data_IF_101340856377
#
_entry.id   IF_101340856377
#
_cell.length_a   1.000
_cell.length_b   1.000
_cell.length_c   1.000
_cell.angle_alpha   90.00
_cell.angle_beta   90.00
_cell.angle_gamma   90.00
#
_symmetry.space_group_name_H-M   'P 1'
#
loop_
_entity.id
_entity.type
_entity.pdbx_description
1 polymer ?
#
# COMPACT_ATOMS: atom_id res chain seq x y z
N UNK A 1 0.07 14.97 11.39
CA UNK A 1 -0.05 15.17 9.98
C UNK A 1 0.34 13.29 9.70
N UNK A 2 -1.22 12.58 8.57
CA UNK A 2 -1.40 11.62 7.99
C UNK A 2 -1.47 11.23 7.02
N UNK A 3 -0.45 10.87 6.13
CA UNK A 3 -0.58 10.93 4.63
C UNK A 3 -0.41 9.38 4.19
N UNK A 4 -1.41 8.89 3.19
CA UNK A 4 -1.61 7.56 3.01
C UNK A 4 -1.57 7.32 1.23
N UNK A 5 -0.66 6.83 0.56
CA UNK A 5 -0.15 6.59 -0.42
C UNK A 5 -0.62 5.24 -0.89
N UNK A 6 -1.74 4.79 -1.83
CA UNK A 6 -2.11 4.02 -2.46
C UNK A 6 -1.98 3.68 -4.05
N UNK A 7 -2.04 2.49 -4.40
CA UNK A 7 -2.26 2.54 -5.87
C UNK A 7 -1.59 1.23 -6.46
N UNK A 8 -1.45 0.78 -7.92
CA UNK A 8 -0.75 0.08 -8.32
C UNK A 8 0.67 -0.45 -8.30
N UNK A 9 1.02 -1.65 -8.22
CA UNK A 9 2.24 -2.20 -8.05
C UNK A 9 2.81 -1.49 -8.91
N UNK A 10 4.12 -1.15 -9.01
CA UNK A 10 5.07 -0.69 -10.05
C UNK A 10 4.55 0.83 -10.38
N UNK A 11 3.26 1.45 -9.95
CA UNK A 11 3.13 3.00 -9.30
C UNK A 11 4.25 3.66 -8.75
N UNK A 12 4.94 3.36 -8.09
CA UNK A 12 6.06 4.36 -7.72
C UNK A 12 5.70 4.80 -6.12
N UNK A 13 4.76 4.32 -5.39
CA UNK A 13 4.28 4.19 -4.35
C UNK A 13 5.50 4.40 -3.14
N UNK A 14 6.48 3.65 -2.86
CA UNK A 14 7.50 3.68 -1.84
C UNK A 14 8.83 4.93 -2.68
N UNK A 15 8.86 5.15 -4.36
CA UNK A 15 9.69 6.19 -4.44
C UNK A 15 9.10 7.77 -3.59
N UNK A 16 8.22 7.64 -4.27
CA UNK A 16 7.07 8.93 -3.70
C UNK A 16 7.29 9.19 -2.16
N UNK A 17 6.64 8.14 -1.48
CA UNK A 17 7.44 8.07 0.39
C UNK A 17 8.29 8.43 0.15
N UNK A 18 9.23 8.08 -0.26
CA UNK A 18 10.69 8.42 0.20
C UNK A 18 11.08 10.34 -0.03
N UNK A 19 10.45 10.85 -1.18
CA UNK A 19 10.60 12.10 -1.31
C UNK A 19 9.62 12.43 -1.17
N UNK A 20 8.54 12.29 0.01
CA UNK A 20 8.04 13.60 0.53
C UNK A 20 8.29 13.36 1.54
N UNK A 21 8.82 12.17 2.59
CA UNK A 21 10.06 11.60 4.06
C UNK A 21 10.76 13.16 3.77
N UNK A 22 11.83 13.20 2.62
CA UNK A 22 12.94 13.77 2.44
C UNK A 22 12.82 15.54 2.26
N UNK A 23 11.58 15.69 1.92
CA UNK A 23 10.93 17.02 1.73
C UNK A 23 10.66 17.31 2.91
N UNK A 24 10.06 16.80 4.23
CA UNK A 24 9.03 17.34 5.65
C UNK A 24 10.86 17.14 5.99
N UNK A 25 11.76 16.04 6.52
CA UNK A 25 12.95 16.14 7.04
C UNK A 25 13.82 17.13 6.79
N UNK A 26 13.45 17.99 5.40
CA UNK A 26 14.80 19.02 5.25
C UNK A 26 14.28 20.44 6.10
N UNK A 27 12.40 19.87 6.03
CA UNK A 27 11.86 21.86 6.88
C UNK A 27 11.81 20.91 7.92
N UNK A 28 12.50 20.44 8.77
CA UNK A 28 12.84 19.76 10.29
C UNK A 28 11.81 18.99 10.47
N UNK A 29 11.20 18.50 10.18
CA UNK A 29 9.84 17.72 10.57
C UNK A 29 10.11 16.36 10.86
N UNK A 30 9.58 15.96 12.22
CA UNK A 30 10.07 14.71 11.96
C UNK A 30 8.93 13.55 11.28
N UNK A 31 9.48 12.82 10.67
CA UNK A 31 8.82 12.03 9.92
C UNK A 31 8.61 10.62 9.97
N UNK A 32 7.85 9.41 10.28
CA UNK A 32 7.52 8.02 10.07
C UNK A 32 7.01 7.51 8.99
N UNK A 33 7.71 6.86 8.00
CA UNK A 33 7.19 6.05 6.91
C UNK A 33 7.50 4.66 7.14
N UNK A 34 6.74 4.35 6.23
CA UNK A 34 6.28 2.83 6.17
C UNK A 34 5.88 1.89 4.93
N UNK A 35 5.53 0.69 4.80
CA UNK A 35 4.85 0.29 3.89
C UNK A 35 4.20 -1.02 4.45
N UNK A 36 2.98 -0.72 4.73
CA UNK A 36 2.22 -1.39 4.90
C UNK A 36 2.04 -3.25 4.96
N UNK A 37 3.01 -3.08 3.61
CA UNK A 37 3.27 -4.42 3.45
C UNK A 37 4.53 -5.63 4.51
N UNK A 38 4.48 -4.50 5.59
CA UNK A 38 5.65 -4.82 6.17
C UNK A 38 6.83 -5.55 6.14
N UNK A 39 7.41 -5.93 4.51
CA UNK A 39 8.62 -6.75 3.92
C UNK A 39 9.67 -5.81 4.42
N UNK A 40 10.03 -4.90 4.74
CA UNK A 40 11.20 -3.86 5.43
C UNK A 40 11.31 -3.57 6.55
N UNK A 41 10.56 -4.65 7.08
CA UNK A 41 10.58 -3.98 8.82
C UNK A 41 11.67 -4.88 9.32
N UNK A 42 12.47 -3.87 10.03
CA UNK A 42 13.22 -4.17 11.40
C UNK A 42 12.87 -5.40 12.18
N UNK A 43 11.62 -4.81 12.62
CA UNK A 43 11.07 -5.45 13.85
C UNK A 43 10.50 -7.20 13.54
N UNK A 44 11.48 -8.35 14.10
CA UNK A 44 11.36 -9.79 14.16
C UNK A 44 9.22 -9.79 13.97
N UNK A 45 8.42 -9.28 14.73
CA UNK A 45 7.06 -9.83 14.36
C UNK A 45 6.31 -9.35 13.01
N UNK A 46 6.75 -8.15 13.13
CA UNK A 46 6.31 -8.11 11.72
C UNK A 46 6.46 -8.59 10.14
N UNK A 47 8.21 -9.06 10.74
CA UNK A 47 8.92 -9.37 9.39
C UNK A 47 8.16 -10.75 9.61
N UNK A 48 7.84 -11.38 10.03
CA UNK A 48 7.49 -12.90 10.30
C UNK A 48 6.01 -12.95 9.66
N UNK A 49 5.24 -12.18 10.02
CA UNK A 49 4.07 -11.72 9.21
C UNK A 49 3.90 -11.64 8.04
N UNK A 50 4.89 -10.91 7.69
CA UNK A 50 5.14 -10.61 6.18
C UNK A 50 5.54 -11.89 5.60
N UNK A 51 6.76 -12.45 6.00
CA UNK A 51 7.06 -13.82 5.34
C UNK A 51 5.76 -14.68 5.10
N UNK A 52 5.19 -14.77 6.09
CA UNK A 52 3.00 -16.03 6.25
C UNK A 52 2.90 -15.33 5.13
N UNK A 53 2.58 -14.14 4.85
CA UNK A 53 1.78 -13.28 3.80
C UNK A 53 2.33 -13.63 2.45
N UNK A 54 3.74 -13.69 2.13
CA UNK A 54 4.45 -13.45 1.18
C UNK A 54 5.62 -14.57 0.70
N UNK A 55 5.52 -15.42 1.67
CA UNK A 55 6.62 -16.71 1.43
C UNK A 55 5.86 -17.69 0.88
N UNK A 56 6.72 -17.67 -0.52
CA UNK A 56 6.37 -18.64 -1.60
C UNK A 56 5.57 -20.02 -1.32
N UNK A 57 6.25 -20.71 -0.36
CA UNK A 57 5.78 -21.98 -0.17
C UNK A 57 4.35 -22.13 1.26
N UNK A 58 3.90 -21.68 1.25
CA UNK A 58 2.22 -21.65 2.20
C UNK A 58 0.83 -21.19 1.51
N UNK A 59 0.67 -23.19 1.19
CA UNK A 59 -0.33 -22.95 1.09
C UNK A 59 -1.69 -22.50 1.76
N UNK A 60 -1.83 -20.74 1.68
CA UNK A 60 -2.59 -19.96 2.92
C UNK A 60 -3.97 -19.97 1.85
N UNK A 61 -4.89 -19.96 2.42
CA UNK A 61 -5.96 -19.65 1.98
C UNK A 61 -6.26 -17.74 1.47
N UNK A 62 -7.22 -17.31 0.61
CA UNK A 62 -6.96 -15.93 0.37
C UNK A 62 -8.04 -15.34 2.19
N UNK A 63 -8.96 -15.56 2.65
CA UNK A 63 -9.50 -15.04 3.91
C UNK A 63 -8.04 -15.16 4.90
N UNK A 64 -7.50 -16.48 5.27
CA UNK A 64 -6.38 -16.17 6.26
C UNK A 64 -5.15 -15.22 5.89
N UNK A 65 -4.88 -15.16 4.27
CA UNK A 65 -4.41 -13.94 3.92
C UNK A 65 -4.55 -12.77 4.17
N UNK A 66 -5.95 -12.54 4.10
CA UNK A 66 -6.43 -11.20 4.28
C UNK A 66 -6.44 -10.72 5.89
N UNK A 67 -6.83 -11.50 7.04
CA UNK A 67 -6.67 -11.77 7.99
C UNK A 67 -4.91 -11.51 8.72
N UNK A 68 -4.08 -11.78 7.97
CA UNK A 68 -2.60 -11.75 8.08
C UNK A 68 -2.21 -10.21 7.75
N UNK A 69 -2.98 -9.65 6.42
CA UNK A 69 -2.76 -7.93 6.46
C UNK A 69 -3.10 -7.31 7.50
N UNK A 70 -4.46 -7.23 8.28
CA UNK A 70 -5.22 -6.99 9.36
C UNK A 70 -4.31 -6.79 10.16
N UNK A 71 -3.69 -8.23 10.49
CA UNK A 71 -2.77 -8.13 12.22
C UNK A 71 -1.72 -7.50 11.62
N UNK A 72 -1.35 -7.68 10.68
CA UNK A 72 0.11 -7.11 10.38
C UNK A 72 0.10 -5.10 9.96
N UNK A 73 -1.09 -4.78 9.81
CA UNK A 73 -1.27 -3.53 9.92
C UNK A 73 -2.05 -2.71 11.24
N UNK A 74 -2.44 -3.45 12.04
CA UNK A 74 -3.04 -3.04 13.03
C UNK A 74 -1.91 -3.18 14.02
N UNK A 75 -0.53 -3.71 13.98
CA UNK A 75 0.35 -3.60 14.85
C UNK A 75 1.35 -2.90 14.38
N UNK A 76 1.41 -2.44 12.90
CA UNK A 76 2.11 -1.22 12.44
C UNK A 76 1.96 -0.31 13.43
N UNK A 77 0.05 -0.13 12.59
CA UNK A 77 -0.21 0.79 13.45
C UNK A 77 -0.04 1.38 14.99
N UNK A 78 -0.19 0.71 15.63
CA UNK A 78 0.13 0.76 17.35
C UNK A 78 1.55 0.88 17.70
N UNK A 79 2.20 0.17 16.65
CA UNK A 79 4.12 0.50 17.54
C UNK A 79 4.47 1.91 16.24
N UNK A 80 3.94 1.87 15.54
CA UNK A 80 4.80 3.16 14.35
C UNK A 80 3.65 4.37 14.44
N UNK A 81 2.53 4.62 13.70
CA UNK A 81 1.68 5.75 13.29
C UNK A 81 0.86 6.15 14.80
N UNK A 82 0.52 5.48 15.50
CA UNK A 82 -0.04 6.28 16.46
C UNK A 82 0.55 6.78 17.54
N UNK A 83 1.93 5.79 17.67
CA UNK A 83 2.84 7.03 18.60
C UNK A 83 3.48 8.30 18.32
N UNK A 84 3.58 8.49 16.67
CA UNK A 84 4.31 9.00 15.91
C UNK A 84 3.22 10.39 16.12
N UNK A 85 1.81 10.33 15.22
CA UNK A 85 0.78 10.87 15.53
C UNK A 85 0.60 11.64 16.74
N UNK A 86 0.45 10.97 18.09
CA UNK A 86 0.11 11.41 19.33
C UNK A 86 1.72 12.53 19.94
N UNK A 87 2.89 12.46 18.71
CA UNK A 87 4.04 13.58 19.03
C UNK A 87 3.56 14.90 18.11
N UNK A 88 2.65 14.89 17.19
CA UNK A 88 2.82 15.92 16.17
C UNK A 88 4.12 15.19 15.01
N UNK A 89 4.43 14.38 14.58
CA UNK A 89 5.31 13.90 13.83
C UNK A 89 3.86 13.60 12.14
N UNK A 90 4.89 13.26 11.24
CA UNK A 90 4.32 13.31 10.10
C UNK A 90 4.39 12.00 9.75
N UNK A 91 3.45 10.82 9.43
CA UNK A 91 2.99 9.73 8.99
C UNK A 91 3.24 9.64 7.99
N UNK A 92 3.92 8.92 6.87
CA UNK A 92 3.50 8.58 5.62
C UNK A 92 3.27 6.88 5.61
N UNK A 93 2.38 6.40 4.61
CA UNK A 93 2.02 4.86 4.29
C UNK A 93 2.15 4.54 3.34
N UNK A 94 2.56 3.69 2.68
CA UNK A 94 2.39 3.14 1.35
C UNK A 94 1.56 1.92 1.55
N UNK A 95 0.35 2.05 1.00
CA UNK A 95 -0.82 0.68 0.99
C UNK A 95 -1.50 1.13 2.09
N UNK A 96 -3.01 0.55 1.93
CA UNK A 96 -3.60 0.68 3.40
C UNK A 96 -4.75 -0.22 3.04
N UNK A 97 -5.49 -0.20 4.24
CA UNK A 97 -6.87 -1.53 4.11
C UNK A 97 -7.69 -1.73 2.87
N UNK A 98 -7.95 -0.32 1.92
CA UNK A 98 -8.35 -0.56 0.37
C UNK A 98 -7.64 -1.66 -0.42
N UNK A 99 -5.79 -1.50 -0.55
CA UNK A 99 -4.89 -2.63 -0.46
C UNK A 99 -5.61 -4.23 -0.53
N UNK A 100 -6.34 -4.43 0.69
CA UNK A 100 -6.66 -5.53 1.54
C UNK A 100 -8.22 -5.74 0.24
N UNK A 101 -9.07 -4.88 0.26
CA UNK A 101 -10.07 -4.72 -0.75
C UNK A 101 -10.35 -5.41 -1.82
N UNK A 102 -8.85 -4.73 -2.24
CA UNK A 102 -8.35 -4.82 -3.51
C UNK A 102 -8.62 -6.12 -4.12
N UNK A 103 -6.83 -6.48 -3.59
CA UNK A 103 -6.33 -7.48 -4.09
C UNK A 103 -7.10 -9.08 -3.26
N UNK A 104 -7.56 -9.02 -1.97
CA UNK A 104 -8.65 -10.60 -1.13
C UNK A 104 -9.78 -9.97 -1.92
N UNK A 105 -10.55 -8.60 -2.05
CA UNK A 105 -12.32 -8.69 -2.11
C UNK A 105 -12.16 -8.75 -4.08
N UNK A 106 -12.05 -7.66 -4.57
CA UNK A 106 -11.71 -7.85 -6.00
C UNK A 106 -11.03 -8.86 -7.01
N UNK A 107 -9.89 -9.15 -6.18
CA UNK A 107 -9.11 -9.80 -6.68
C UNK A 107 -9.28 -11.41 -6.68
N UNK A 108 -9.26 -11.84 -5.51
CA UNK A 108 -9.41 -13.20 -4.83
C UNK A 108 -10.97 -13.47 -4.32
N UNK A 109 -12.19 -12.89 -4.21
CA UNK A 109 -13.52 -13.00 -4.20
C UNK A 109 -13.89 -12.98 -2.56
N UNK A 110 -12.57 -12.90 -1.60
CA UNK A 110 -13.20 -12.81 -0.32
C UNK A 110 -14.09 -11.45 0.25
N UNK A 111 -15.12 -11.66 0.80
CA UNK A 111 -16.31 -10.86 0.86
C UNK A 111 -15.81 -9.73 1.39
N UNK A 112 -15.91 -8.13 0.49
CA UNK A 112 -15.34 -6.97 0.40
C UNK A 112 -16.31 -6.45 2.11
N UNK A 113 -17.81 -6.81 2.04
CA UNK A 113 -18.53 -6.70 3.41
C UNK A 113 -17.59 -6.63 4.40
N UNK A 114 -17.55 -7.83 4.29
CA UNK A 114 -16.34 -8.40 5.66
C UNK A 114 -15.11 -8.12 5.75
N UNK A 115 -14.01 -7.74 5.13
CA UNK A 115 -13.24 -6.93 4.78
C UNK A 115 -13.37 -5.44 5.59
N UNK A 116 -14.55 -4.59 5.03
CA UNK A 116 -14.64 -3.66 5.51
C UNK A 116 -15.34 -3.88 6.54
N UNK A 117 -15.95 -4.71 7.17
CA UNK A 117 -16.39 -4.37 8.41
C UNK A 117 -15.41 -4.99 9.39
N UNK A 118 -14.30 -6.12 9.00
CA UNK A 118 -13.40 -6.50 10.39
C UNK A 118 -12.96 -5.07 10.12
N UNK A 119 -12.16 -4.84 9.42
CA UNK A 119 -11.24 -3.35 9.99
C UNK A 119 -11.91 -2.43 10.67
N UNK A 120 -12.98 -1.67 9.88
CA UNK A 120 -13.91 -1.37 11.09
C UNK A 120 -13.80 -1.79 12.41
N UNK A 121 -13.76 -3.11 12.50
CA UNK A 121 -13.88 -3.29 14.41
C UNK A 121 -12.84 -3.21 14.94
N UNK A 122 -11.35 -3.46 14.24
CA UNK A 122 -9.77 -3.60 14.70
C UNK A 122 -9.47 -1.97 14.88
N UNK A 123 -9.28 -1.69 13.49
CA UNK A 123 -8.13 -0.47 13.57
C UNK A 123 -9.07 0.81 14.38
N UNK A 124 -8.54 1.40 14.55
CA UNK A 124 -9.09 2.81 15.44
C UNK A 124 -9.36 3.94 14.59
N UNK A 125 -10.65 4.69 15.01
CA UNK A 125 -11.23 5.96 14.12
C UNK A 125 -10.43 6.54 13.69
N UNK A 126 -9.25 7.04 14.27
CA UNK A 126 -8.00 7.52 13.58
C UNK A 126 -7.52 7.48 11.94
N UNK A 127 -7.27 6.14 12.06
CA UNK A 127 -6.41 5.42 10.95
C UNK A 127 -7.60 5.58 9.73
N UNK A 128 -9.10 6.16 9.41
CA UNK A 128 -10.08 6.07 9.04
C UNK A 128 -9.78 7.25 7.83
N UNK A 129 -9.32 8.43 9.12
CA UNK A 129 -9.31 9.17 8.72
C UNK A 129 -8.09 10.29 8.33
N UNK A 130 -7.00 9.72 7.56
CA UNK A 130 -6.01 10.13 6.70
C UNK A 130 -6.02 12.04 6.37
N UNK A 131 -4.98 13.26 6.57
CA UNK A 131 -5.67 13.80 6.24
C UNK A 131 -5.20 14.30 4.59
N UNK A 132 -4.45 13.14 4.27
CA UNK A 132 -4.40 13.39 2.43
C UNK A 132 -4.41 11.40 2.40
N UNK A 133 -5.74 10.89 1.21
CA UNK A 133 -5.30 9.71 0.81
C UNK A 133 -5.38 10.41 -0.79
N UNK A 134 -4.75 9.41 -1.54
CA UNK A 134 -5.00 9.26 -3.41
C UNK A 134 -4.18 8.52 -3.60
N UNK A 135 -4.45 7.87 -4.64
CA UNK A 135 -4.12 6.59 -5.27
C UNK A 135 -3.50 6.87 -6.90
N UNK A 136 -2.29 6.37 -6.68
CA UNK A 136 -1.29 6.15 -7.88
C UNK A 136 -1.66 5.67 -8.90
N UNK A 137 -1.81 5.97 -10.23
CA UNK A 137 -1.93 5.21 -11.20
C UNK A 137 -1.07 5.16 -12.38
N UNK A 138 -1.16 4.07 -13.47
CA UNK A 138 -0.07 4.24 -14.37
C UNK A 138 -1.02 3.53 -15.49
N UNK A 139 -0.57 3.50 -16.95
CA UNK A 139 -1.13 2.59 -17.49
C UNK A 139 -0.47 1.07 -17.26
N UNK A 140 -1.38 0.28 -18.07
CA UNK A 140 -0.92 -1.50 -18.15
C UNK A 140 0.40 -1.70 -18.57
N UNK A 141 0.95 -0.66 -19.64
CA UNK A 141 1.98 -0.68 -20.43
C UNK A 141 2.65 -0.21 -20.11
N UNK A 142 3.08 1.02 -18.89
CA UNK A 142 4.14 1.37 -18.37
C UNK A 142 4.36 0.30 -17.09
N UNK A 143 3.00 -0.18 -16.53
CA UNK A 143 2.92 -1.13 -15.35
C UNK A 143 3.91 -2.50 -15.75
N UNK A 144 3.69 -3.20 -16.71
CA UNK A 144 4.18 -3.49 -17.39
C UNK A 144 5.92 -3.82 -17.19
N UNK A 145 6.54 -2.51 -18.15
CA UNK A 145 7.68 -2.57 -18.74
C UNK A 145 8.05 -1.78 -16.99
N UNK A 146 7.64 -1.21 -16.08
CA UNK A 146 8.31 -1.23 -15.06
C UNK A 146 8.86 -2.25 -14.24
N UNK A 147 7.41 -3.19 -14.06
CA UNK A 147 7.92 -4.63 -13.22
C UNK A 147 8.76 -5.54 -13.80
N UNK A 148 8.90 -5.69 -15.02
CA UNK A 148 10.04 -6.49 -15.53
C UNK A 148 11.13 -5.63 -15.55
N UNK A 149 11.36 -3.87 -15.55
CA UNK A 149 13.06 -3.42 -15.01
C UNK A 149 12.97 -4.01 -13.84
N UNK A 150 11.99 -4.13 -12.90
CA UNK A 150 12.32 -4.67 -11.55
C UNK A 150 12.69 -5.94 -10.76
N UNK A 151 12.23 -6.45 -11.95
CA UNK A 151 12.38 -8.58 -11.91
C UNK A 151 14.01 -8.94 -12.40
N UNK A 152 14.69 -8.84 -11.59
CA UNK A 152 16.09 -8.80 -11.66
C UNK A 152 15.43 -10.44 -11.84
N UNK A 153 16.73 -11.53 -11.86
CA UNK A 153 16.93 -13.13 -12.25
C UNK A 153 16.28 -13.29 -10.80
N UNK A 154 16.81 -12.80 -9.94
CA UNK A 154 16.82 -13.25 -8.35
C UNK A 154 15.37 -13.15 -7.66
N UNK A 155 14.57 -12.60 -8.56
CA UNK A 155 13.02 -12.28 -7.95
C UNK A 155 12.20 -13.32 -8.22
N UNK A 156 12.43 -13.71 -9.09
CA UNK A 156 11.39 -14.52 -9.29
C UNK A 156 10.94 -15.71 -8.89
N UNK A 157 11.65 -16.23 -7.89
CA UNK A 157 11.42 -17.23 -7.25
C UNK A 157 10.49 -17.42 -5.56
N UNK A 158 10.81 -15.94 -4.94
CA UNK A 158 10.00 -15.82 -4.16
C UNK A 158 8.57 -14.98 -3.83
N UNK A 159 7.96 -14.53 -5.17
CA UNK A 159 6.89 -13.82 -5.45
C UNK A 159 6.23 -14.35 -6.58
N UNK A 160 6.40 -15.62 -6.63
CA UNK A 160 5.13 -16.69 -7.83
C UNK A 160 4.10 -16.88 -7.02
N UNK A 161 3.24 -17.06 -5.81
CA UNK A 161 2.42 -16.94 -5.11
C UNK A 161 1.16 -15.68 -6.06
N UNK A 162 1.52 -14.76 -6.27
CA UNK A 162 0.34 -13.79 -6.71
C UNK A 162 1.05 -13.37 -8.41
N UNK A 163 2.12 -13.92 -9.04
CA UNK A 163 2.01 -14.45 -10.32
C UNK A 163 1.73 -14.99 -11.05
N UNK A 164 1.47 -16.33 -10.34
CA UNK A 164 0.51 -17.36 -11.02
C UNK A 164 -0.81 -17.18 -11.73
N UNK A 165 -1.46 -15.42 -11.58
CA UNK A 165 -2.46 -15.00 -11.53
C UNK A 165 -2.15 -13.89 -12.57
N UNK A 166 -3.06 -14.37 -13.64
CA UNK A 166 -1.99 -13.67 -14.95
C UNK A 166 -2.68 -12.60 -15.19
N UNK A 167 -2.46 -12.36 -16.49
CA UNK A 167 -3.18 -10.54 -16.97
C UNK A 167 -3.86 -10.55 -16.47
N UNK A 168 -5.29 -11.63 -16.87
CA UNK A 168 -6.78 -11.56 -15.80
C UNK A 168 -7.17 -10.74 -14.91
N UNK A 169 -5.89 -11.76 -13.49
CA UNK A 169 -5.46 -11.01 -12.33
C UNK A 169 -5.54 -9.59 -12.21
N UNK A 170 -4.46 -8.89 -12.85
CA UNK A 170 -3.84 -7.78 -12.93
C UNK A 170 -4.98 -6.68 -13.60
N UNK A 171 -5.90 -7.14 -14.41
CA UNK A 171 -6.52 -6.07 -15.39
C UNK A 171 -7.56 -5.77 -13.86
N UNK A 172 -7.97 -7.04 -13.62
CA UNK A 172 -9.15 -6.50 -12.26
C UNK A 172 -8.62 -6.12 -11.35
N UNK A 173 -7.16 -6.01 -10.61
CA UNK A 173 -7.02 -5.05 -9.39
C UNK A 173 -6.48 -3.66 -10.53
N UNK A 174 -6.37 -3.45 -11.51
CA UNK A 174 -6.34 -1.96 -12.23
C UNK A 174 -7.53 -1.56 -12.46
N UNK A 175 -8.66 -2.54 -12.49
CA UNK A 175 -9.86 -1.64 -12.80
C UNK A 175 -10.35 -1.67 -11.17
N UNK A 176 -10.00 -2.48 -10.18
CA UNK A 176 -10.62 -2.25 -8.87
C UNK A 176 -9.94 -1.18 -8.22
N UNK A 177 -8.70 -0.57 -8.32
CA UNK A 177 -8.10 0.66 -7.86
C UNK A 177 -8.91 1.88 -8.65
N UNK A 178 -9.37 2.22 -9.87
CA UNK A 178 -10.42 3.19 -10.36
C UNK A 178 -11.40 3.02 -9.77
N UNK A 179 -12.41 1.93 -9.56
CA UNK A 179 -13.12 2.15 -8.95
C UNK A 179 -13.31 2.55 -7.40
N UNK A 180 -12.37 1.60 -6.58
CA UNK A 180 -12.48 2.29 -5.28
C UNK A 180 -12.36 3.86 -5.26
N UNK A 181 -11.38 4.10 -6.60
CA UNK A 181 -11.39 5.12 -6.00
C UNK A 181 -12.25 6.86 -6.12
N UNK A 182 -13.71 5.87 -7.15
CA UNK A 182 -15.06 6.79 -7.32
C UNK A 182 -15.82 6.49 -6.16
N UNK A 183 -15.99 4.90 -5.85
CA UNK A 183 -16.85 4.82 -4.36
C UNK A 183 -16.38 5.20 -3.48
N UNK A 184 -15.16 5.31 -3.30
CA UNK A 184 -14.52 6.76 -2.06
C UNK A 184 -14.12 8.05 -2.16
N UNK A 185 -14.57 9.06 -3.31
CA UNK A 185 -13.83 9.86 -3.69
C UNK A 185 -12.49 10.37 -3.94
N UNK A 186 -11.61 9.39 -3.92
CA UNK A 186 -10.57 9.55 -3.63
C UNK A 186 -9.60 9.96 -5.03
N UNK A 187 -9.03 11.03 -4.73
CA UNK A 187 -7.88 11.07 -5.68
C UNK A 187 -7.14 10.62 -6.28
N UNK A 188 -6.99 10.42 -7.66
CA UNK A 188 -6.51 9.83 -8.69
C UNK A 188 -4.83 10.57 -8.95
N UNK A 189 -3.30 10.55 -9.15
CA UNK A 189 -2.38 10.84 -9.22
C UNK A 189 -2.14 10.06 -10.77
N UNK A 190 -1.44 10.89 -11.40
CA UNK A 190 -1.06 10.19 -12.92
C UNK A 190 0.31 9.59 -12.00
N UNK A 191 0.88 8.74 -12.27
CA UNK A 191 2.41 8.25 -12.06
C UNK A 191 2.94 7.97 -13.21
N UNK A 192 2.78 8.68 -14.13
CA UNK A 192 3.29 8.63 -15.64
C UNK A 192 4.43 9.55 -15.24
N UNK A 193 5.76 9.55 -15.79
CA UNK A 193 6.53 10.31 -15.94
C UNK A 193 7.89 10.58 -14.77
N UNK A 194 8.74 11.25 -15.11
CA UNK A 194 9.77 11.17 -13.73
C UNK A 194 9.24 11.67 -12.35
N UNK A 195 10.39 10.69 -11.83
CA UNK A 195 10.01 10.74 -10.32
C UNK A 195 9.68 12.23 -9.57
N UNK A 196 10.63 12.99 -10.24
CA UNK A 196 10.27 14.75 -9.80
C UNK A 196 8.77 15.40 -10.19
N UNK A 197 8.26 14.80 -11.47
CA UNK A 197 7.43 15.32 -11.79
C UNK A 197 5.77 14.58 -11.36
N UNK A 198 6.10 13.62 -10.77
CA UNK A 198 5.07 12.71 -10.06
C UNK A 198 5.09 13.77 -8.59
N UNK A 199 6.22 13.87 -7.87
CA UNK A 199 6.51 14.41 -7.08
C UNK A 199 5.54 15.96 -6.95
N UNK A 200 5.91 16.56 -7.93
CA UNK A 200 5.39 17.72 -8.43
C UNK A 200 3.41 18.06 -8.17
N UNK A 201 3.05 16.95 -8.93
CA UNK A 201 1.46 16.63 -8.97
C UNK A 201 0.93 16.50 -7.24
N UNK A 202 1.76 15.31 -6.49
CA UNK A 202 1.52 14.80 -5.50
C UNK A 202 1.80 16.38 -4.35
N UNK A 203 2.16 16.90 -4.66
CA UNK A 203 2.68 18.08 -3.52
C UNK A 203 1.65 19.44 -4.12
N UNK A 204 0.87 19.52 -5.21
CA UNK A 204 0.12 19.94 -5.68
C UNK A 204 -1.17 19.40 -4.91
N UNK A 205 -1.15 18.53 -4.21
CA UNK A 205 -2.55 17.74 -3.67
C UNK A 205 -2.20 18.40 -2.17
N UNK A 206 -1.19 18.29 -1.44
CA UNK A 206 -0.86 18.23 0.14
C UNK A 206 -0.67 19.39 0.37
N UNK A 207 -1.64 20.79 0.11
CA UNK A 207 -1.45 22.13 0.34
C UNK A 207 -1.74 22.24 1.55
#
# INVERSE_FOLDING_TARGET
MFIVIEGQDGAGKDTQAKLLREYYEKQGKKVVAYAESGTDSSDEFLSTIARLNYGSNQDIGDRTRAMLYLVNRYEQWRRLAEPALKNSDIVIITRYWLSTLIYSGYGAGVSKSLIAKIHKLIMPEPYFHPDYLFILTISEDEQQKRLQAQRGPAWDRQKEVWKSKNSAFQQKINHAYLKVAQDYDIPLVDGIGTKEEVFTRILALIK
#
